data_IF_915215336682
#
_entry.id   IF_915215336682
#
_cell.length_a   1.000
_cell.length_b   1.000
_cell.length_c   1.000
_cell.angle_alpha   90.00
_cell.angle_beta   90.00
_cell.angle_gamma   90.00
#
_symmetry.space_group_name_H-M   'P 1'
#
loop_
_entity.id
_entity.type
_entity.pdbx_description
1 polymer ?
#
# COMPACT_ATOMS: atom_id res chain seq x y z
N UNK A 1 40.33 -15.80 22.15
CA UNK A 1 39.31 -15.78 23.34
C UNK A 1 37.90 -15.40 21.60
N UNK A 2 36.65 -16.13 22.21
CA UNK A 2 35.86 -16.15 21.52
C UNK A 2 35.30 -14.48 22.01
N UNK A 3 35.32 -13.27 20.92
CA UNK A 3 34.63 -12.28 21.02
C UNK A 3 33.24 -12.74 21.38
N UNK A 4 32.51 -12.97 22.24
CA UNK A 4 30.53 -13.03 22.01
C UNK A 4 30.72 -11.38 22.55
N UNK A 5 30.13 -11.07 21.45
CA UNK A 5 29.03 -9.85 21.45
C UNK A 5 28.08 -9.78 22.13
N UNK A 6 27.62 -9.29 23.39
CA UNK A 6 26.73 -9.35 24.38
C UNK A 6 25.68 -8.11 23.96
N UNK A 7 24.23 -8.40 24.16
CA UNK A 7 23.07 -7.65 23.78
C UNK A 7 23.74 -5.97 23.90
N UNK A 8 24.62 -5.96 24.91
CA UNK A 8 24.62 -4.75 25.82
C UNK A 8 25.91 -3.93 24.78
N UNK A 9 26.44 -4.85 23.84
CA UNK A 9 27.75 -4.34 23.17
C UNK A 9 27.06 -3.77 21.48
N UNK A 10 25.84 -4.39 21.21
CA UNK A 10 24.86 -3.49 20.22
C UNK A 10 24.39 -2.72 20.03
N UNK A 11 24.97 -1.95 18.86
CA UNK A 11 24.57 -0.70 18.65
C UNK A 11 23.08 -0.10 19.14
N UNK A 12 22.82 1.05 19.47
CA UNK A 12 20.98 0.92 19.17
C UNK A 12 20.39 0.93 17.77
N UNK A 13 21.26 1.30 16.83
CA UNK A 13 20.98 1.11 15.50
C UNK A 13 20.83 -0.27 14.82
N UNK A 14 19.76 -1.25 14.94
CA UNK A 14 19.70 -2.34 13.90
C UNK A 14 20.57 -3.18 13.08
N UNK A 15 20.49 -2.02 12.16
CA UNK A 15 20.82 -2.21 10.87
C UNK A 15 22.29 -2.11 10.55
N UNK A 16 22.78 -1.75 12.24
CA UNK A 16 24.56 -1.47 12.05
C UNK A 16 25.34 -2.96 12.85
N UNK A 17 23.54 -4.21 13.22
CA UNK A 17 24.52 -5.07 14.19
C UNK A 17 25.17 -6.14 13.09
N UNK A 18 26.37 -6.17 13.56
CA UNK A 18 28.07 -7.69 13.10
C UNK A 18 26.93 -8.70 13.20
N UNK A 19 27.68 -9.30 12.51
CA UNK A 19 27.45 -11.15 12.57
C UNK A 19 25.54 -11.37 12.46
N UNK A 20 24.29 -11.41 12.56
CA UNK A 20 23.52 -11.60 12.33
C UNK A 20 23.70 -12.52 11.29
N UNK A 21 22.93 -13.89 11.65
CA UNK A 21 21.76 -14.04 12.47
C UNK A 21 21.72 -13.92 13.74
N UNK A 22 21.37 -12.97 14.90
CA UNK A 22 21.01 -12.94 15.95
C UNK A 22 20.03 -13.09 16.59
N UNK A 23 19.53 -14.36 17.94
CA UNK A 23 18.45 -14.62 18.51
C UNK A 23 18.36 -13.37 20.14
N UNK A 24 17.03 -12.99 20.02
CA UNK A 24 17.06 -11.40 21.08
C UNK A 24 16.04 -12.63 22.22
N UNK A 25 16.54 -14.12 23.11
CA UNK A 25 16.28 -14.78 23.95
C UNK A 25 16.90 -14.65 25.00
N UNK A 26 18.31 -13.86 25.31
CA UNK A 26 19.30 -13.81 26.08
C UNK A 26 19.67 -15.35 26.18
N UNK A 27 19.09 -16.43 26.04
CA UNK A 27 19.87 -17.87 25.79
C UNK A 27 20.47 -17.84 24.28
N UNK A 28 21.56 -18.40 24.30
CA UNK A 28 22.30 -18.75 23.01
C UNK A 28 20.98 -19.87 22.45
N UNK A 29 20.16 -18.78 21.05
CA UNK A 29 20.04 -19.98 20.32
C UNK A 29 21.08 -20.47 19.12
N UNK A 30 21.41 -22.00 19.18
CA UNK A 30 22.19 -22.12 18.14
C UNK A 30 21.28 -22.72 17.12
N UNK A 31 21.70 -23.32 15.91
CA UNK A 31 21.14 -22.25 14.32
C UNK A 31 19.88 -23.52 14.00
N UNK A 32 18.67 -22.46 14.08
CA UNK A 32 17.66 -22.87 13.09
C UNK A 32 18.01 -23.19 11.73
N UNK A 33 17.89 -24.00 11.04
CA UNK A 33 18.69 -24.49 9.52
C UNK A 33 18.36 -23.35 8.86
N UNK A 34 19.63 -22.42 8.66
CA UNK A 34 19.38 -21.31 7.82
C UNK A 34 19.09 -21.30 6.80
N UNK A 35 19.01 -22.54 6.11
CA UNK A 35 17.79 -22.80 4.98
C UNK A 35 17.35 -22.89 4.33
N UNK A 36 16.63 -22.15 5.31
CA UNK A 36 14.90 -21.75 4.81
C UNK A 36 15.15 -20.52 4.75
N UNK A 37 15.42 -19.96 3.19
CA UNK A 37 15.74 -18.95 2.59
C UNK A 37 14.45 -18.56 2.11
N UNK A 38 13.76 -19.01 2.05
CA UNK A 38 12.07 -18.23 1.85
C UNK A 38 11.06 -18.17 2.73
N UNK A 39 11.55 -18.33 4.31
CA UNK A 39 10.42 -18.23 5.03
C UNK A 39 10.75 -17.16 6.13
N UNK A 40 10.02 -16.60 6.87
CA UNK A 40 10.28 -15.47 7.88
C UNK A 40 9.31 -14.30 7.85
N UNK A 41 8.86 -13.31 8.26
CA UNK A 41 8.56 -11.70 8.35
C UNK A 41 9.17 -10.40 8.26
N UNK A 42 8.89 -9.69 8.07
CA UNK A 42 9.38 -8.54 7.93
C UNK A 42 8.55 -7.87 9.03
N UNK A 43 9.18 -7.01 10.25
CA UNK A 43 8.93 -6.24 10.96
C UNK A 43 9.42 -4.62 10.55
N UNK A 44 9.11 -3.64 10.39
CA UNK A 44 9.51 -2.03 9.80
C UNK A 44 8.73 -1.53 10.03
N UNK A 45 9.03 0.29 10.41
CA UNK A 45 8.50 1.11 11.04
C UNK A 45 9.78 2.49 11.37
N UNK A 46 9.47 3.41 11.47
CA UNK A 46 9.91 4.87 11.57
C UNK A 46 10.60 4.30 13.20
N UNK A 47 11.89 4.67 13.29
CA UNK A 47 12.17 4.95 14.70
C UNK A 47 12.34 3.64 15.72
N UNK A 48 12.47 2.27 14.52
CA UNK A 48 12.67 0.90 15.03
C UNK A 48 13.94 0.68 15.81
N UNK A 49 14.12 0.69 16.99
CA UNK A 49 15.49 0.69 17.42
C UNK A 49 15.96 -0.08 18.43
N UNK A 50 17.06 -0.61 19.45
CA UNK A 50 17.27 -2.13 19.87
C UNK A 50 16.07 -1.64 20.80
N UNK A 51 15.71 -0.77 21.54
CA UNK A 51 15.33 -0.39 22.94
C UNK A 51 13.44 -0.85 22.27
N UNK A 52 12.84 -0.90 21.39
CA UNK A 52 11.91 -0.85 20.96
C UNK A 52 11.32 -2.33 20.32
N UNK A 53 12.67 -2.92 19.59
CA UNK A 53 12.84 -4.31 19.34
C UNK A 53 12.98 -5.54 20.78
N UNK A 54 13.64 -4.98 21.66
CA UNK A 54 13.34 -5.52 23.00
C UNK A 54 12.10 -5.51 23.68
N UNK A 55 11.42 -4.05 23.66
CA UNK A 55 9.71 -4.24 24.44
C UNK A 55 8.93 -4.95 23.75
N UNK A 56 9.24 -4.81 21.87
CA UNK A 56 8.28 -5.62 20.94
C UNK A 56 8.16 -7.16 21.67
N UNK A 57 9.54 -8.06 21.69
CA UNK A 57 10.27 -8.92 22.15
C UNK A 57 9.13 -9.56 23.86
N UNK A 58 9.90 -8.62 24.56
CA UNK A 58 8.96 -9.17 25.84
C UNK A 58 7.53 -9.41 25.25
N UNK A 59 6.81 -8.22 25.22
CA UNK A 59 5.32 -7.93 25.26
C UNK A 59 4.60 -9.21 24.00
N UNK A 60 5.58 -9.79 23.20
CA UNK A 60 5.90 -11.38 22.16
C UNK A 60 5.67 -12.53 23.27
N UNK A 61 6.53 -12.79 24.45
CA UNK A 61 6.74 -13.38 25.42
C UNK A 61 7.34 -14.42 24.63
N UNK A 62 8.40 -14.15 23.54
CA UNK A 62 8.88 -15.47 22.60
C UNK A 62 9.93 -15.01 22.22
N UNK A 63 10.80 -15.89 21.98
CA UNK A 63 12.53 -15.67 21.48
C UNK A 63 12.18 -15.61 19.95
N UNK A 64 12.78 -14.00 19.29
CA UNK A 64 12.74 -13.63 18.04
C UNK A 64 14.12 -14.12 17.43
N UNK A 65 14.57 -14.38 16.26
CA UNK A 65 15.62 -14.80 16.03
C UNK A 65 15.82 -13.87 14.52
N UNK A 66 16.04 -12.82 14.69
CA UNK A 66 16.81 -11.36 13.34
C UNK A 66 17.46 -11.84 12.70
N UNK A 67 16.84 -12.67 11.00
CA UNK A 67 17.93 -12.75 9.90
C UNK A 67 18.81 -12.13 9.69
N UNK A 68 18.25 -10.67 9.25
CA UNK A 68 18.80 -9.24 9.03
C UNK A 68 18.30 -8.41 8.68
N UNK A 69 19.08 -6.64 9.12
CA UNK A 69 18.15 -5.58 8.85
C UNK A 69 18.68 -5.01 7.90
N UNK A 70 18.32 -4.00 7.72
CA UNK A 70 18.22 -2.90 6.58
C UNK A 70 17.80 -1.54 6.77
N UNK A 71 18.02 -0.77 6.03
CA UNK A 71 17.19 0.95 6.17
C UNK A 71 16.60 0.95 4.66
N UNK A 72 15.53 1.71 4.57
CA UNK A 72 14.70 1.69 3.58
C UNK A 72 14.41 3.47 3.92
N UNK A 73 15.19 4.44 3.37
CA UNK A 73 15.51 5.83 3.70
C UNK A 73 14.84 5.94 5.54
N UNK A 74 13.83 6.41 5.93
CA UNK A 74 13.60 6.95 7.74
C UNK A 74 13.36 5.32 8.17
N UNK A 75 12.90 4.79 7.18
CA UNK A 75 12.38 2.87 7.69
C UNK A 75 13.57 2.23 8.12
N UNK A 76 13.32 1.72 9.36
CA UNK A 76 14.22 -0.05 9.58
C UNK A 76 13.15 -0.71 9.69
N UNK A 77 13.87 -1.95 8.62
CA UNK A 77 13.34 -3.61 8.37
C UNK A 77 14.13 -3.96 8.90
N UNK A 78 13.52 -5.29 9.56
CA UNK A 78 14.13 -6.22 9.93
C UNK A 78 13.22 -7.61 9.89
N UNK A 79 14.02 -8.57 8.69
CA UNK A 79 13.94 -9.89 8.71
C UNK A 79 13.74 -10.95 9.87
N UNK A 80 12.81 -11.25 10.09
CA UNK A 80 12.64 -12.11 11.41
C UNK A 80 12.57 -13.28 11.11
N UNK A 81 12.87 -14.31 11.41
CA UNK A 81 12.69 -16.11 10.90
C UNK A 81 11.48 -16.65 11.82
N UNK A 82 10.94 -17.88 10.67
CA UNK A 82 9.44 -18.05 11.04
C UNK A 82 8.20 -17.65 10.84
N UNK A 83 6.78 -17.79 11.39
CA UNK A 83 5.87 -17.39 10.70
C UNK A 83 5.48 -16.28 11.37
N UNK A 84 4.36 -15.59 10.44
CA UNK A 84 3.80 -14.07 11.18
C UNK A 84 2.89 -14.97 11.87
N UNK A 85 2.26 -14.56 12.80
CA UNK A 85 1.38 -15.13 13.51
C UNK A 85 0.33 -13.87 13.53
N UNK A 86 -0.65 -13.86 14.07
CA UNK A 86 -2.11 -12.86 14.34
C UNK A 86 -1.29 -12.15 15.58
N UNK A 87 -1.40 -12.40 16.85
CA UNK A 87 -0.93 -12.02 17.51
C UNK A 87 0.35 -11.06 17.75
N UNK A 88 1.15 -11.46 17.13
CA UNK A 88 2.52 -10.57 16.66
C UNK A 88 2.43 -9.72 15.45
N UNK A 89 0.87 -10.09 14.79
CA UNK A 89 0.56 -8.76 13.53
C UNK A 89 -0.21 -7.49 14.67
N UNK A 90 -1.25 -8.00 15.16
CA UNK A 90 -1.21 -7.07 16.06
C UNK A 90 -0.44 -6.22 17.16
N UNK A 91 0.11 -6.93 17.88
CA UNK A 91 1.14 -6.20 19.16
C UNK A 91 2.32 -5.00 18.16
N UNK A 92 2.58 -5.55 16.87
CA UNK A 92 3.43 -4.37 16.20
C UNK A 92 2.65 -3.44 15.46
N UNK A 93 1.44 -3.46 15.21
CA UNK A 93 0.69 -2.22 14.77
C UNK A 93 0.01 -1.65 16.18
N UNK A 94 -0.35 -2.42 17.25
CA UNK A 94 -0.06 -1.98 18.56
C UNK A 94 0.44 -0.91 19.27
N UNK A 95 2.55 -1.41 18.62
CA UNK A 95 3.58 -0.71 18.41
C UNK A 95 3.87 0.76 17.57
N UNK A 96 3.12 0.95 16.83
CA UNK A 96 3.07 1.87 15.75
C UNK A 96 4.04 1.34 14.85
N UNK A 97 3.95 -0.07 14.61
CA UNK A 97 5.14 -0.49 13.44
C UNK A 97 4.54 -1.51 12.46
N UNK A 98 4.51 -1.58 11.01
CA UNK A 98 3.92 -2.79 10.39
C UNK A 98 4.66 -3.90 10.29
N UNK A 99 3.88 -5.16 9.76
CA UNK A 99 4.34 -6.17 9.75
C UNK A 99 4.34 -7.22 8.17
N UNK A 100 4.90 -7.89 7.41
CA UNK A 100 4.56 -8.39 6.59
C UNK A 100 5.16 -9.65 6.02
N UNK A 101 4.71 -10.94 5.97
CA UNK A 101 5.00 -12.39 6.14
C UNK A 101 5.91 -12.47 4.71
N UNK A 102 6.85 -12.68 4.80
CA UNK A 102 7.81 -13.02 3.29
C UNK A 102 7.01 -14.67 3.04
N UNK A 103 7.13 -14.56 1.60
CA UNK A 103 6.82 -15.76 0.71
C UNK A 103 6.26 -15.53 -1.05
N UNK A 104 5.47 -14.88 -0.65
CA UNK A 104 5.04 -14.83 -2.60
C UNK A 104 5.36 -12.91 -2.45
N UNK A 105 6.08 -12.56 -2.53
CA UNK A 105 6.44 -11.06 -2.29
C UNK A 105 7.22 -11.30 -3.85
N UNK A 106 7.08 -10.01 -4.74
CA UNK A 106 7.55 -9.58 -5.80
C UNK A 106 9.19 -9.62 -5.96
N UNK A 107 10.12 -9.97 -6.95
CA UNK A 107 11.15 -9.42 -7.09
C UNK A 107 11.61 -8.97 -7.45
N UNK A 108 12.06 -7.33 -6.46
CA UNK A 108 12.20 -5.83 -6.91
C UNK A 108 13.42 -5.33 -7.60
N UNK A 109 14.80 -6.68 -8.12
CA UNK A 109 15.39 -6.47 -8.89
C UNK A 109 14.76 -6.73 -10.62
N UNK A 110 13.40 -7.77 -10.78
CA UNK A 110 13.06 -7.80 -11.79
C UNK A 110 12.10 -6.92 -11.97
N UNK A 111 11.72 -6.40 -13.61
CA UNK A 111 10.63 -5.72 -13.74
C UNK A 111 9.00 -6.12 -13.32
N UNK A 112 8.71 -5.49 -12.65
CA UNK A 112 7.36 -5.55 -12.09
C UNK A 112 6.66 -4.68 -12.30
N UNK A 113 4.91 -4.92 -11.88
CA UNK A 113 3.73 -3.64 -11.85
C UNK A 113 3.09 -4.15 -10.73
N UNK A 114 3.26 -2.31 -10.17
CA UNK A 114 2.04 -1.58 -9.53
C UNK A 114 0.80 -1.26 -10.06
N UNK A 115 -0.06 -1.84 -9.48
CA UNK A 115 -1.75 -1.09 -9.54
C UNK A 115 -1.64 -0.50 -8.45
N UNK A 116 -2.32 1.13 -8.25
CA UNK A 116 -2.69 1.02 -7.00
C UNK A 116 -3.81 2.25 -7.06
N UNK A 117 -5.30 2.25 -6.43
CA UNK A 117 -6.46 3.03 -5.58
C UNK A 117 -5.39 4.72 -6.06
N UNK A 118 -6.38 5.71 -5.88
CA UNK A 118 -6.07 6.92 -6.24
C UNK A 118 -6.78 7.62 -4.85
N UNK A 119 -8.62 7.32 -4.42
CA UNK A 119 -8.74 7.93 -3.77
C UNK A 119 -8.47 7.22 -2.46
N UNK A 120 -7.92 8.28 -1.46
CA UNK A 120 -7.57 7.22 -0.32
C UNK A 120 -6.13 6.87 -0.28
N UNK A 121 -5.99 6.61 -1.22
CA UNK A 121 -4.41 5.26 -1.52
C UNK A 121 -3.64 6.56 -2.11
N UNK A 122 -3.15 6.65 -3.84
CA UNK A 122 -2.58 7.77 -3.99
C UNK A 122 -2.66 9.51 -3.89
N UNK A 123 -3.95 9.53 -3.12
CA UNK A 123 -3.93 10.99 -2.80
C UNK A 123 -4.94 10.99 -1.31
N UNK A 124 -4.96 11.98 -0.99
CA UNK A 124 -5.36 11.76 0.98
C UNK A 124 -6.99 12.30 0.96
N UNK A 125 -7.57 12.45 -0.29
CA UNK A 125 -8.98 12.65 -0.23
C UNK A 125 -9.77 11.78 -1.14
N UNK A 126 -11.50 12.39 -1.16
CA UNK A 126 -11.91 11.60 -1.87
C UNK A 126 -12.28 12.40 -2.95
N UNK A 127 -11.88 11.93 -4.18
CA UNK A 127 -11.83 13.67 -4.88
C UNK A 127 -13.55 14.06 -5.10
N UNK A 128 -14.73 13.29 -4.95
CA UNK A 128 -15.84 13.41 -5.17
C UNK A 128 -16.86 14.52 -3.81
N UNK A 129 -15.87 13.81 -2.98
CA UNK A 129 -16.46 14.81 -1.78
C UNK A 129 -15.82 16.29 -1.76
N UNK A 130 -15.02 16.20 -2.11
CA UNK A 130 -14.59 17.66 -2.49
C UNK A 130 -14.65 18.50 -3.82
N UNK A 131 -15.15 18.34 -5.01
CA UNK A 131 -16.08 18.46 -5.63
C UNK A 131 -17.35 18.86 -5.26
N UNK A 132 -18.22 17.99 -4.27
CA UNK A 132 -19.70 18.07 -4.12
C UNK A 132 -19.42 19.23 -3.28
N UNK A 133 -18.72 19.27 -2.23
CA UNK A 133 -18.46 20.58 -1.45
C UNK A 133 -18.40 21.82 -2.14
N UNK A 134 -17.50 22.08 -3.02
CA UNK A 134 -17.14 23.18 -4.22
C UNK A 134 -18.72 23.73 -4.57
N UNK A 135 -19.31 22.41 -5.12
CA UNK A 135 -20.74 22.93 -5.55
C UNK A 135 -21.72 22.80 -4.97
N UNK A 136 -21.69 22.64 -3.63
CA UNK A 136 -22.80 23.00 -2.87
C UNK A 136 -23.48 21.84 -2.45
N UNK A 137 -23.35 20.49 -2.59
CA UNK A 137 -24.32 19.36 -2.86
C UNK A 137 -23.43 18.71 -1.41
N UNK A 138 -22.51 18.47 -1.04
CA UNK A 138 -22.10 17.75 -0.10
C UNK A 138 -22.84 16.84 1.09
N UNK A 139 -24.08 17.13 1.24
CA UNK A 139 -24.70 16.84 2.04
C UNK A 139 -25.42 15.92 1.47
N UNK A 140 -26.19 15.96 0.13
CA UNK A 140 -26.60 15.27 -0.82
C UNK A 140 -25.67 13.83 -1.24
N UNK A 141 -24.12 14.08 -1.52
CA UNK A 141 -23.50 12.90 -1.50
C UNK A 141 -22.98 12.34 -0.44
N UNK A 142 -22.49 12.98 0.73
CA UNK A 142 -23.26 12.14 2.02
C UNK A 142 -24.05 10.90 2.02
N UNK A 143 -25.06 11.79 2.18
CA UNK A 143 -26.28 10.94 2.32
C UNK A 143 -26.12 9.59 1.37
N UNK A 144 -25.61 9.48 0.02
CA UNK A 144 -26.17 8.59 -1.01
C UNK A 144 -24.56 7.38 -0.66
N UNK A 145 -23.26 8.06 0.17
CA UNK A 145 -22.60 7.17 0.22
C UNK A 145 -22.95 6.32 1.90
N UNK A 146 -23.81 7.10 2.86
CA UNK A 146 -24.07 6.50 3.98
C UNK A 146 -25.02 5.55 3.32
N UNK A 147 -25.89 5.66 2.19
CA UNK A 147 -27.10 4.10 2.06
C UNK A 147 -25.56 3.38 1.17
N UNK A 148 -24.61 3.43 0.58
CA UNK A 148 -23.78 2.60 0.09
C UNK A 148 -22.89 1.71 0.70
N UNK A 149 -22.40 2.49 1.78
CA UNK A 149 -21.85 1.94 3.20
C UNK A 149 -22.79 0.85 3.92
N UNK A 150 -24.25 0.94 4.00
CA UNK A 150 -25.18 0.08 4.34
C UNK A 150 -25.19 -0.91 3.37
N UNK A 151 -25.08 -0.95 2.38
CA UNK A 151 -25.32 -1.81 1.41
C UNK A 151 -26.33 -1.88 0.35
N UNK A 152 -27.23 -0.81 0.49
CA UNK A 152 -28.19 -0.35 -0.25
C UNK A 152 -28.28 0.15 -1.29
N UNK A 153 -27.18 -0.01 -1.81
CA UNK A 153 -26.92 0.81 -3.37
C UNK A 153 -25.48 -0.41 -3.86
N UNK A 154 -25.67 -0.47 -4.56
CA UNK A 154 -23.90 -1.31 -5.31
C UNK A 154 -23.02 -0.45 -5.45
N UNK A 155 -21.89 0.02 -6.13
CA UNK A 155 -20.93 0.61 -6.41
C UNK A 155 -21.58 1.58 -7.35
N UNK A 156 -21.54 1.09 -8.50
CA UNK A 156 -22.27 1.45 -9.94
C UNK A 156 -23.05 2.58 -9.59
N UNK A 157 -24.72 1.90 -9.10
CA UNK A 157 -25.05 2.84 -8.51
C UNK A 157 -25.02 4.22 -7.49
N UNK A 158 -24.36 4.50 -6.72
CA UNK A 158 -23.91 4.78 -5.72
C UNK A 158 -22.82 5.76 -6.26
N UNK A 159 -21.92 5.77 -7.31
CA UNK A 159 -21.22 6.65 -8.43
C UNK A 159 -21.91 7.27 -8.49
N UNK A 160 -23.35 6.46 -9.95
CA UNK A 160 -23.69 7.64 -10.72
C UNK A 160 -25.01 8.44 -9.77
N UNK A 161 -25.59 8.00 -8.55
CA UNK A 161 -26.16 8.31 -7.96
C UNK A 161 -25.52 9.99 -6.84
N UNK A 162 -24.30 10.03 -6.47
CA UNK A 162 -23.26 11.04 -6.51
C UNK A 162 -23.02 11.70 -7.23
N UNK A 163 -22.54 11.38 -8.28
CA UNK A 163 -22.56 11.95 -9.99
C UNK A 163 -23.73 12.73 -10.03
N UNK A 164 -24.62 12.62 -9.95
CA UNK A 164 -26.08 13.50 -10.68
C UNK A 164 -25.88 14.52 -9.68
N UNK A 165 -26.18 14.19 -8.54
CA UNK A 165 -25.88 15.92 -7.56
C UNK A 165 -25.01 16.64 -7.82
N UNK A 166 -24.11 16.56 -8.97
CA UNK A 166 -23.25 17.87 -9.13
C UNK A 166 -23.64 18.19 -10.36
N UNK A 167 -24.86 17.76 -11.18
CA UNK A 167 -25.54 18.63 -12.03
C UNK A 167 -25.70 20.12 -12.06
N UNK A 168 -25.32 20.48 -13.33
CA UNK A 168 -25.09 22.22 -13.57
C UNK A 168 -23.85 22.85 -13.15
N UNK A 169 -23.15 21.91 -12.09
CA UNK A 169 -21.92 22.76 -11.79
C UNK A 169 -21.08 23.17 -12.34
N UNK A 170 -20.28 24.07 -12.69
CA UNK A 170 -18.87 24.43 -13.08
C UNK A 170 -17.85 23.45 -12.86
N UNK A 171 -17.53 22.98 -14.53
CA UNK A 171 -16.39 22.39 -14.57
C UNK A 171 -14.96 22.96 -13.87
N UNK A 172 -14.58 24.09 -13.96
CA UNK A 172 -13.12 24.83 -13.01
C UNK A 172 -13.23 24.20 -11.90
N UNK A 173 -14.51 24.23 -10.88
CA UNK A 173 -14.22 23.14 -10.09
C UNK A 173 -13.03 22.05 -9.99
N UNK A 174 -13.49 21.32 -11.09
CA UNK A 174 -12.24 20.17 -11.49
C UNK A 174 -10.95 20.86 -11.07
N UNK A 175 -10.64 21.99 -11.88
CA UNK A 175 -9.36 22.74 -11.89
C UNK A 175 -8.99 22.89 -10.29
N UNK A 176 -9.83 23.53 -9.41
CA UNK A 176 -9.78 23.94 -7.87
C UNK A 176 -9.39 22.69 -7.27
N UNK A 177 -10.03 21.54 -7.37
CA UNK A 177 -9.88 20.39 -6.77
C UNK A 177 -8.43 19.66 -7.06
N UNK A 178 -7.83 20.07 -8.37
CA UNK A 178 -6.53 19.65 -8.88
C UNK A 178 -5.30 20.20 -8.08
N UNK A 179 -5.28 21.87 -8.50
CA UNK A 179 -4.11 22.64 -8.14
C UNK A 179 -4.02 22.12 -6.60
N UNK A 180 -4.87 21.89 -5.39
CA UNK A 180 -4.93 21.92 -4.66
C UNK A 180 -4.09 20.22 -4.02
N UNK A 181 -4.45 19.49 -4.97
CA UNK A 181 -4.93 18.40 -4.29
C UNK A 181 -3.41 17.29 -3.50
N UNK A 182 -3.97 17.06 -2.46
CA UNK A 182 -3.08 16.46 -1.69
C UNK A 182 -2.46 14.71 -1.73
N UNK A 183 -1.06 14.67 -2.25
CA UNK A 183 -0.69 13.56 -2.47
C UNK A 183 -0.56 13.05 -1.21
N UNK A 184 -0.66 11.60 -1.74
CA UNK A 184 -0.07 10.55 -0.44
C UNK A 184 1.41 10.50 0.23
N UNK A 185 1.71 10.70 1.58
CA UNK A 185 2.96 10.76 1.78
C UNK A 185 4.08 9.29 0.73
N UNK A 186 4.72 9.54 0.34
CA UNK A 186 5.65 8.37 -0.12
C UNK A 186 5.04 8.23 -1.32
N UNK A 187 4.18 8.65 -2.33
CA UNK A 187 3.79 8.85 -3.57
C UNK A 187 4.96 8.40 -4.31
N UNK A 188 5.66 9.88 -4.43
CA UNK A 188 6.19 10.63 -5.46
C UNK A 188 7.94 9.77 -5.59
N UNK A 189 8.11 9.27 -4.05
CA UNK A 189 9.23 8.43 -3.74
C UNK A 189 9.35 7.54 -4.03
N UNK A 190 8.47 6.59 -4.44
CA UNK A 190 7.48 5.15 -4.16
C UNK A 190 7.59 4.86 -5.61
N UNK A 191 7.13 5.79 -6.82
CA UNK A 191 6.67 5.79 -7.99
C UNK A 191 8.48 5.64 -8.83
N UNK A 192 9.12 6.95 -8.36
CA UNK A 192 10.44 7.10 -8.34
C UNK A 192 11.24 6.10 -8.30
N UNK A 193 11.35 5.12 -7.40
CA UNK A 193 12.22 4.50 -7.07
C UNK A 193 11.65 2.85 -7.85
N UNK A 194 10.30 2.60 -8.30
CA UNK A 194 9.98 1.80 -8.93
C UNK A 194 10.19 1.78 -10.31
N UNK A 195 10.42 2.96 -10.88
CA UNK A 195 10.47 3.16 -12.34
C UNK A 195 12.16 3.23 -12.56
N UNK A 196 12.80 3.38 -11.48
CA UNK A 196 14.23 3.31 -11.59
C UNK A 196 14.83 2.04 -11.55
N UNK A 197 14.21 1.07 -11.55
CA UNK A 197 14.05 -0.05 -11.14
C UNK A 197 13.52 -1.34 -12.39
N UNK A 198 12.47 -0.52 -13.58
CA UNK A 198 12.18 -0.89 -14.51
C UNK A 198 10.64 -1.29 -14.18
N UNK A 199 10.08 -0.92 -13.31
CA UNK A 199 8.73 -0.86 -12.77
C UNK A 199 7.84 -0.23 -13.48
N UNK A 200 6.97 -0.63 -14.20
CA UNK A 200 5.86 -0.04 -14.24
C UNK A 200 4.42 0.45 -12.98
N UNK A 201 4.08 1.66 -12.84
CA UNK A 201 3.11 2.23 -12.08
C UNK A 201 1.89 2.66 -12.88
N UNK A 202 0.18 1.95 -12.59
CA UNK A 202 -0.40 2.59 -12.92
C UNK A 202 -1.22 3.03 -11.45
N UNK A 203 -2.44 3.61 -12.34
CA UNK A 203 -3.64 3.88 -11.39
C UNK A 203 -5.04 3.10 -11.69
N UNK A 204 -5.87 2.07 -11.13
CA UNK A 204 -7.05 1.67 -11.60
C UNK A 204 -8.09 2.09 -10.61
N UNK A 205 -8.59 3.06 -10.44
CA UNK A 205 -10.07 4.22 -9.58
C UNK A 205 -11.02 3.98 -9.44
N UNK A 206 -11.91 4.43 -8.88
CA UNK A 206 -13.36 4.50 -9.14
C UNK A 206 -13.56 6.14 -8.82
N UNK A 207 -12.40 6.85 -8.90
CA UNK A 207 -12.82 8.23 -9.02
C UNK A 207 -12.18 8.85 -10.24
N UNK A 208 -12.13 10.18 -10.91
CA UNK A 208 -12.21 10.65 -12.31
C UNK A 208 -10.93 10.83 -13.22
N UNK A 209 -10.97 10.34 -14.69
CA UNK A 209 -10.08 10.70 -15.25
C UNK A 209 -9.28 12.19 -15.40
N UNK A 210 -9.87 12.90 -15.22
CA UNK A 210 -9.73 14.31 -14.92
C UNK A 210 -8.07 14.79 -13.78
N UNK A 211 -8.21 14.02 -12.61
CA UNK A 211 -7.19 13.26 -12.01
C UNK A 211 -6.69 12.68 -12.27
N UNK A 212 -6.58 11.28 -12.34
CA UNK A 212 -5.70 10.35 -12.50
C UNK A 212 -5.26 10.59 -14.30
N UNK A 213 -5.59 11.12 -15.20
CA UNK A 213 -4.29 11.73 -16.03
C UNK A 213 -3.17 12.99 -15.95
N UNK A 214 -3.65 14.05 -14.68
CA UNK A 214 -2.98 14.80 -14.41
C UNK A 214 -1.76 14.00 -12.94
N UNK A 215 -2.71 13.09 -12.21
CA UNK A 215 -1.69 12.29 -12.03
C UNK A 215 -0.06 11.23 -12.68
N UNK A 216 -1.43 10.90 -13.53
CA UNK A 216 -0.42 10.29 -15.10
C UNK A 216 0.89 11.00 -15.21
N UNK A 217 0.33 12.71 -15.92
CA UNK A 217 1.56 13.60 -16.25
C UNK A 217 2.49 13.97 -15.28
N UNK A 218 2.58 13.97 -13.97
CA UNK A 218 3.10 14.80 -13.21
C UNK A 218 4.16 13.35 -12.55
N UNK A 219 3.67 12.17 -12.34
CA UNK A 219 4.52 10.99 -12.01
C UNK A 219 4.45 10.38 -12.90
N UNK A 220 4.23 9.99 -14.21
CA UNK A 220 5.31 9.59 -15.86
C UNK A 220 4.38 8.07 -15.33
N UNK A 221 3.21 7.91 -15.06
CA UNK A 221 2.56 7.16 -14.65
C UNK A 221 2.67 5.68 -16.51
N UNK A 222 2.52 4.59 -16.33
CA UNK A 222 2.62 3.96 -17.32
C UNK A 222 1.05 3.98 -17.55
N UNK A 223 0.03 3.57 -17.22
CA UNK A 223 -1.09 3.79 -17.81
C UNK A 223 -1.87 4.11 -16.22
N UNK A 224 -3.55 4.90 -16.52
CA UNK A 224 -4.90 5.26 -15.80
C UNK A 224 -5.77 4.72 -16.31
N UNK A 225 -6.59 4.39 -15.16
CA UNK A 225 -7.87 4.01 -15.71
C UNK A 225 -8.43 4.51 -14.73
N UNK A 226 -9.97 5.26 -15.20
CA UNK A 226 -10.89 6.04 -13.93
C UNK A 226 -11.97 6.05 -14.91
N UNK A 227 -13.11 6.62 -14.07
CA UNK A 227 -14.32 7.11 -14.90
C UNK A 227 -14.48 8.81 -15.37
N UNK A 228 -14.93 8.73 -16.22
CA UNK A 228 -14.72 10.03 -17.31
C UNK A 228 -16.18 10.77 -16.96
N UNK A 229 -16.33 12.11 -16.30
CA UNK A 229 -17.03 13.01 -15.89
C UNK A 229 -17.57 13.61 -16.98
N UNK A 230 -19.28 13.50 -17.79
CA UNK A 230 -19.55 14.20 -18.62
C UNK A 230 -19.34 15.99 -18.13
N UNK A 231 -18.79 16.68 -19.18
CA UNK A 231 -18.92 18.00 -19.59
C UNK A 231 -19.30 18.47 -20.82
N UNK A 232 -20.70 19.34 -20.54
CA UNK A 232 -21.11 20.27 -21.96
C UNK A 232 -21.37 21.35 -21.08
N UNK A 233 -21.11 22.67 -22.39
CA UNK A 233 -20.99 23.81 -22.37
C UNK A 233 -19.97 24.86 -20.79
N UNK A 234 -19.22 23.65 -20.53
CA UNK A 234 -18.51 24.19 -19.14
C UNK A 234 -19.06 23.93 -18.08
N UNK A 235 -19.84 22.76 -17.94
CA UNK A 235 -20.69 22.33 -16.59
C UNK A 235 -20.66 21.19 -16.73
N UNK A 236 -20.82 20.00 -15.70
CA UNK A 236 -20.99 18.91 -15.28
C UNK A 236 -22.62 18.55 -15.68
N UNK A 237 -22.72 17.40 -16.26
CA UNK A 237 -24.08 17.02 -16.15
C UNK A 237 -24.85 16.41 -15.44
N UNK A 238 -23.87 16.20 -14.53
CA UNK A 238 -24.35 14.64 -13.69
C UNK A 238 -24.01 13.69 -14.11
N UNK A 239 -23.49 13.17 -15.48
CA UNK A 239 -23.31 11.79 -15.62
C UNK A 239 -21.89 10.97 -16.00
N UNK A 240 -21.78 9.82 -16.04
CA UNK A 240 -20.84 9.40 -15.74
C UNK A 240 -20.60 8.78 -17.61
N UNK A 241 -19.42 9.03 -18.25
CA UNK A 241 -19.59 8.38 -19.48
C UNK A 241 -18.43 6.92 -19.46
N UNK A 242 -18.72 5.93 -20.48
CA UNK A 242 -18.29 5.03 -20.66
C UNK A 242 -18.58 4.07 -19.71
N UNK A 243 -17.70 2.74 -19.41
CA UNK A 243 -17.91 1.91 -18.48
C UNK A 243 -17.67 2.56 -17.35
N UNK A 244 -18.43 1.69 -16.14
CA UNK A 244 -17.66 2.31 -14.75
C UNK A 244 -16.80 1.57 -14.32
N UNK A 245 -15.65 2.03 -13.69
CA UNK A 245 -14.48 1.52 -13.20
C UNK A 245 -14.97 1.06 -11.47
N UNK A 246 -15.34 -0.35 -11.76
CA UNK A 246 -15.94 -1.22 -10.68
C UNK A 246 -14.85 -1.89 -9.95
N UNK A 247 -15.18 -2.59 -9.15
CA UNK A 247 -14.16 -3.57 -8.36
C UNK A 247 -13.78 -4.54 -9.13
N UNK A 248 -14.79 -5.41 -10.22
CA UNK A 248 -14.33 -6.48 -11.40
C UNK A 248 -13.28 -5.64 -12.47
N UNK A 249 -13.37 -4.54 -12.80
CA UNK A 249 -13.01 -3.48 -13.71
C UNK A 249 -11.28 -3.23 -13.35
N UNK A 250 -11.25 -3.28 -12.14
CA UNK A 250 -9.95 -2.94 -11.54
C UNK A 250 -9.39 -3.80 -11.76
N UNK A 251 -9.53 -4.88 -11.29
CA UNK A 251 -8.95 -7.15 -11.32
C UNK A 251 -8.77 -7.01 -12.56
N UNK A 252 -9.77 -6.79 -13.68
CA UNK A 252 -9.53 -7.11 -15.11
C UNK A 252 -7.78 -5.77 -15.54
N UNK A 253 -8.38 -4.86 -15.47
CA UNK A 253 -7.30 -3.93 -15.46
C UNK A 253 -5.83 -4.30 -15.14
N UNK A 254 -5.60 -4.97 -14.07
CA UNK A 254 -4.22 -5.17 -13.05
C UNK A 254 -3.96 -6.32 -14.29
N UNK A 255 -4.44 -7.34 -14.71
CA UNK A 255 -4.04 -8.46 -15.48
C UNK A 255 -4.16 -7.94 -17.19
N UNK A 256 -4.73 -6.76 -17.48
CA UNK A 256 -4.69 -6.02 -18.98
C UNK A 256 -3.46 -5.73 -19.23
N UNK A 257 -3.14 -5.03 -17.87
CA UNK A 257 -1.82 -4.01 -18.01
C UNK A 257 -0.71 -5.28 -17.68
N UNK A 258 -0.71 -6.00 -17.09
CA UNK A 258 0.38 -7.36 -16.74
C UNK A 258 0.70 -7.72 -18.10
N UNK A 259 -0.43 -8.21 -19.16
CA UNK A 259 0.00 -8.58 -20.41
C UNK A 259 0.59 -7.35 -21.07
N UNK A 260 -0.21 -6.35 -21.11
CA UNK A 260 -0.01 -5.32 -22.18
C UNK A 260 1.95 -5.22 -22.03
N UNK A 261 1.96 -4.93 -20.60
CA UNK A 261 3.77 -5.04 -20.25
C UNK A 261 4.47 -5.51 -20.40
N UNK A 262 4.08 -7.46 -20.41
CA UNK A 262 4.83 -8.48 -20.84
C UNK A 262 5.32 -9.12 -19.04
N UNK A 263 4.91 -8.21 -17.83
CA UNK A 263 4.80 -9.16 -17.01
C UNK A 263 3.93 -10.13 -16.04
N UNK A 264 5.40 -11.17 -15.53
CA UNK A 264 4.72 -11.96 -14.98
C UNK A 264 3.83 -11.92 -13.82
N UNK A 265 2.26 -12.44 -13.94
CA UNK A 265 1.56 -12.49 -12.67
C UNK A 265 1.94 -12.40 -11.36
N UNK A 266 3.18 -13.19 -11.38
CA UNK A 266 3.95 -13.35 -10.08
C UNK A 266 4.65 -11.77 -9.79
N UNK A 267 5.09 -11.13 -10.64
CA UNK A 267 5.98 -10.09 -10.28
C UNK A 267 4.85 -8.56 -10.08
N UNK A 268 3.17 -9.08 -9.49
CA UNK A 268 2.42 -8.17 -9.54
C UNK A 268 2.11 -7.67 -8.13
N UNK A 269 1.91 -5.96 -8.35
CA UNK A 269 1.56 -5.41 -6.80
C UNK A 269 -0.07 -4.37 -6.75
N UNK A 270 -0.85 -4.94 -6.20
CA UNK A 270 -1.81 -4.00 -5.82
C UNK A 270 -2.05 -3.60 -4.66
N UNK A 271 -2.54 -2.01 -4.18
CA UNK A 271 -2.64 -1.39 -3.28
C UNK A 271 -3.78 -0.55 -3.18
N UNK A 272 -5.04 -0.70 -2.15
CA UNK A 272 -6.10 -0.14 -2.26
C UNK A 272 -6.89 -0.07 -0.46
N UNK A 273 -7.26 1.37 -0.51
CA UNK A 273 -8.25 0.54 1.22
C UNK A 273 -9.29 0.64 1.51
N UNK A 274 -10.28 -0.01 0.10
CA UNK A 274 -11.76 -0.05 0.15
C UNK A 274 -12.10 -1.21 -0.59
N UNK A 275 -13.32 -2.00 -0.04
CA UNK A 275 -14.10 -2.86 -0.62
C UNK A 275 -13.76 -3.30 -2.04
N UNK A 276 -13.97 -1.98 -2.79
CA UNK A 276 -13.79 -1.90 -3.97
C UNK A 276 -12.51 -2.81 -4.73
N UNK A 277 -11.41 -2.46 -3.74
CA UNK A 277 -10.16 -2.64 -4.17
C UNK A 277 -10.02 -4.65 -4.30
N UNK A 278 -10.42 -5.13 -3.25
CA UNK A 278 -10.24 -6.40 -2.89
C UNK A 278 -10.23 -7.43 -3.66
N UNK A 279 -11.15 -7.05 -5.01
CA UNK A 279 -10.83 -7.99 -6.40
C UNK A 279 -9.51 -7.83 -6.79
N UNK A 280 -9.05 -6.53 -6.88
CA UNK A 280 -7.64 -5.99 -7.65
C UNK A 280 -6.30 -6.96 -6.62
N UNK A 281 -6.89 -6.31 -5.35
CA UNK A 281 -5.91 -7.17 -4.23
C UNK A 281 -5.38 -8.27 -4.39
N UNK A 282 -6.73 -9.09 -4.18
CA UNK A 282 -6.30 -10.63 -4.63
C UNK A 282 -6.07 -11.23 -5.92
N UNK A 283 -6.54 -10.94 -6.80
CA UNK A 283 -5.86 -11.14 -8.05
C UNK A 283 -4.29 -10.76 -8.00
N UNK A 284 -4.01 -9.88 -7.60
CA UNK A 284 -2.06 -9.92 -7.81
C UNK A 284 -1.14 -10.98 -7.08
N UNK A 285 -0.22 -10.85 -6.71
CA UNK A 285 0.67 -11.20 -6.40
C UNK A 285 1.10 -11.01 -4.97
N UNK A 286 1.22 -9.82 -4.91
CA UNK A 286 1.23 -8.58 -3.57
C UNK A 286 0.25 -8.23 -3.79
N UNK A 287 -0.87 -8.37 -2.75
CA UNK A 287 -1.83 -7.47 -2.66
C UNK A 287 -1.63 -6.95 -0.89
N UNK A 288 -1.67 -5.50 -0.89
CA UNK A 288 -1.94 -4.83 0.09
C UNK A 288 -2.90 -4.05 0.31
N UNK A 289 -3.35 -4.31 1.53
CA UNK A 289 -4.39 -3.12 2.30
C UNK A 289 -3.77 -1.78 3.12
N UNK A 290 -3.96 -0.94 2.26
CA UNK A 290 -3.34 0.46 2.53
C UNK A 290 -4.30 1.65 3.49
N UNK A 291 -3.88 1.78 4.54
CA UNK A 291 -4.80 2.53 5.66
C UNK A 291 -6.05 2.48 5.10
N UNK A 292 -6.43 0.78 5.23
CA UNK A 292 -7.70 0.02 5.16
C UNK A 292 -8.68 0.06 5.86
N UNK A 293 -9.55 -0.06 5.64
CA UNK A 293 -11.25 0.12 6.58
C UNK A 293 -10.81 -1.14 7.11
N UNK A 294 -11.61 -1.74 8.45
CA UNK A 294 -11.59 -2.42 9.31
C UNK A 294 -11.45 -4.12 8.33
N UNK A 295 -12.81 -4.24 8.01
CA UNK A 295 -13.24 -5.00 7.07
C UNK A 295 -12.18 -5.36 5.74
N UNK A 296 -11.73 -4.67 5.40
CA UNK A 296 -10.37 -4.88 4.11
C UNK A 296 -9.47 -5.79 4.88
N UNK A 297 -9.00 -4.69 5.96
CA UNK A 297 -7.32 -5.63 6.42
C UNK A 297 -8.26 -7.04 6.84
N UNK A 298 -9.00 -7.18 7.10
CA UNK A 298 -9.96 -8.51 7.47
C UNK A 298 -9.99 -9.61 6.71
N UNK A 299 -9.86 -9.05 5.44
CA UNK A 299 -9.59 -10.06 4.63
C UNK A 299 -8.73 -9.51 3.25
N UNK A 300 -7.46 -9.35 3.56
CA UNK A 300 -6.42 -8.95 3.55
C UNK A 300 -5.03 -9.75 4.10
N UNK A 301 -3.89 -10.28 3.40
CA UNK A 301 -2.82 -10.98 4.00
C UNK A 301 -1.70 -9.84 4.34
N UNK A 302 -1.76 -8.86 3.84
CA UNK A 302 -0.78 -7.98 3.81
C UNK A 302 -1.58 -6.47 4.24
N UNK A 303 -0.70 -5.95 4.93
CA UNK A 303 -1.88 -4.57 6.17
C UNK A 303 -0.38 -3.46 5.96
N UNK A 304 -0.40 -2.04 5.69
CA UNK A 304 -0.07 -1.29 6.05
C UNK A 304 -0.82 -0.65 6.61
N UNK A 305 -0.42 -0.19 8.01
CA UNK A 305 -1.12 0.81 8.85
C UNK A 305 -0.52 1.72 9.14
N UNK A 306 0.77 2.01 9.72
CA UNK A 306 1.65 3.18 10.43
C UNK A 306 2.59 3.55 9.15
N UNK A 307 2.89 2.84 8.32
CA UNK A 307 3.52 3.66 7.36
C UNK A 307 3.19 4.17 6.15
N UNK A 308 3.76 5.19 5.25
CA UNK A 308 3.56 5.90 4.26
C UNK A 308 3.35 4.93 3.12
N UNK A 309 3.18 4.92 1.87
CA UNK A 309 3.59 4.38 0.39
C UNK A 309 4.99 3.61 0.57
N UNK A 310 5.97 4.33 1.15
CA UNK A 310 7.15 3.46 1.62
C UNK A 310 7.40 2.09 1.97
N UNK A 311 5.97 2.05 2.86
CA UNK A 311 6.07 0.83 3.29
C UNK A 311 6.10 -0.67 2.30
N UNK A 312 5.24 0.09 0.80
CA UNK A 312 5.32 -0.59 -0.29
C UNK A 312 6.60 -1.36 -0.35
N UNK A 313 7.32 -0.34 -0.62
CA UNK A 313 9.00 -0.36 -1.13
C UNK A 313 9.49 -1.76 0.28
N UNK A 314 9.37 -1.32 1.37
CA UNK A 314 10.09 -1.64 2.62
C UNK A 314 9.67 -3.12 2.49
N UNK A 315 8.40 -3.67 2.03
CA UNK A 315 7.87 -5.17 1.52
C UNK A 315 8.68 -5.41 0.39
N UNK A 316 8.99 -5.41 -0.70
CA UNK A 316 9.51 -5.05 -1.56
C UNK A 316 10.98 -5.56 -1.59
N UNK A 317 11.68 -4.49 -0.79
CA UNK A 317 12.62 -4.73 -0.45
C UNK A 317 13.22 -6.22 0.56
N UNK A 318 12.15 -7.11 0.94
CA UNK A 318 12.74 -8.46 1.69
C UNK A 318 12.61 -9.14 0.77
N UNK A 319 12.02 -9.25 -0.53
CA UNK A 319 12.53 -9.57 -1.66
C UNK A 319 14.03 -9.90 -2.03
N UNK A 320 15.09 -8.72 -1.30
CA UNK A 320 16.68 -8.26 -1.86
C UNK A 320 16.86 -9.78 -0.92
N UNK A 321 18.01 -10.63 -1.23
CA UNK A 321 18.64 -11.38 -0.49
C UNK A 321 19.86 -10.26 -0.17
N UNK A 322 19.79 -10.12 1.16
CA UNK A 322 20.83 -9.51 1.74
C UNK A 322 22.16 -10.50 2.29
N UNK A 323 22.66 -10.98 0.79
CA UNK A 323 23.65 -11.94 0.61
C UNK A 323 25.15 -11.69 0.89
N UNK A 324 24.88 -10.18 0.52
CA UNK A 324 26.35 -9.57 0.39
C UNK A 324 26.53 -8.43 1.56
N UNK A 325 27.36 -8.32 2.60
CA UNK A 325 27.88 -7.53 2.88
C UNK A 325 29.73 -7.98 2.84
#
# INVERSE_FOLDING_TARGET
MPNRLTWCDLPADVSLWPGLPLSLSGDEVMPLDYRAGRTGWLLYGRGLDKQRLTDYQHQLGAAMVIVSAWNVDEYRVIRLAGSLTPFASKLAHDAGLDVAPLGKIPHLKTPGLLVMDMDSTAIQIECIDEIAKLAGCGEQVAEVTERAMRGELDFTASLRQRVATLQGADANILKQVRDALPLMPGLTTLTQKLQALGWQVAIASGGFTYYAEYLRDKLHLSAVVANELEIRDGKLTGNVLGPIVDAQYKADTLKKLAQRFDIAPEQTVAIGDGANDLLMIKASALGIAFHAKPKVNEQTAVTIRHADLMGVFCILTGSLIHEER
#
